data_IF_249305803741
#
_entry.id   IF_249305803741
#
_cell.length_a   1.000
_cell.length_b   1.000
_cell.length_c   1.000
_cell.angle_alpha   90.00
_cell.angle_beta   90.00
_cell.angle_gamma   90.00
#
_symmetry.space_group_name_H-M   'P 1'
#
loop_
_entity.id
_entity.type
_entity.pdbx_description
1 polymer ?
#
# COMPACT_ATOMS: atom_id res chain seq x y z
N UNK A 1 7.12 14.16 1.92
CA UNK A 1 7.21 12.97 2.66
C UNK A 1 6.40 12.31 3.80
N UNK A 2 6.38 12.95 4.70
CA UNK A 2 5.35 12.41 5.58
C UNK A 2 4.10 12.13 5.74
N UNK A 3 3.34 12.43 4.86
CA UNK A 3 1.75 12.41 4.12
C UNK A 3 2.14 10.89 3.45
N UNK A 4 3.19 10.76 2.49
CA UNK A 4 3.04 9.44 1.79
C UNK A 4 3.56 8.25 3.23
N UNK A 5 4.86 8.83 4.09
CA UNK A 5 5.32 7.32 4.80
C UNK A 5 4.20 7.17 5.93
N UNK A 6 3.07 8.24 6.65
CA UNK A 6 1.95 8.05 6.76
C UNK A 6 1.00 7.02 6.75
N UNK A 7 0.85 7.51 5.54
CA UNK A 7 -0.07 6.88 4.07
C UNK A 7 0.32 5.28 3.93
N UNK A 8 1.54 5.03 4.12
CA UNK A 8 2.50 3.91 4.14
C UNK A 8 1.57 2.41 4.91
N UNK A 9 1.36 2.78 6.41
CA UNK A 9 0.60 1.86 6.99
C UNK A 9 -0.84 1.41 6.96
N UNK A 10 -1.45 2.70 6.15
CA UNK A 10 -2.56 2.79 5.89
C UNK A 10 -3.59 2.46 4.70
N UNK A 11 -2.78 1.73 3.71
CA UNK A 11 -3.07 1.62 2.25
C UNK A 11 -2.75 0.17 2.48
N UNK A 12 -3.96 -0.75 2.59
CA UNK A 12 -3.89 -2.02 1.62
C UNK A 12 -3.66 -2.88 1.19
N UNK A 13 -3.38 -1.77 -0.18
CA UNK A 13 -3.19 -2.42 -1.87
C UNK A 13 -1.26 -2.46 -1.32
N UNK A 14 -0.96 -3.69 -1.66
CA UNK A 14 0.65 -3.62 -2.21
C UNK A 14 1.19 -2.80 -2.79
N UNK A 15 0.93 -2.56 -4.07
CA UNK A 15 1.15 -2.08 -5.24
C UNK A 15 1.45 -0.50 -5.10
N UNK A 16 0.42 -0.24 -3.94
CA UNK A 16 0.49 1.04 -4.04
C UNK A 16 1.53 1.49 -2.79
N UNK A 17 1.37 0.51 -1.83
CA UNK A 17 2.39 0.77 -0.46
C UNK A 17 3.92 0.80 -1.40
N UNK A 18 4.29 -0.46 -2.03
CA UNK A 18 5.68 -0.66 -2.93
C UNK A 18 6.26 1.35 -3.16
N UNK A 19 4.98 1.53 -4.19
CA UNK A 19 4.84 3.11 -4.75
C UNK A 19 5.64 3.89 -4.07
N UNK A 20 4.52 4.45 -2.43
CA UNK A 20 5.01 5.03 -1.90
C UNK A 20 6.10 4.65 -0.99
N UNK A 21 6.50 3.70 -0.74
CA UNK A 21 7.58 3.46 -0.21
C UNK A 21 8.75 3.84 -1.12
N UNK A 22 8.98 3.77 -1.94
CA UNK A 22 10.03 4.59 -2.92
C UNK A 22 9.75 5.84 -3.12
N UNK A 23 8.68 6.43 -3.44
CA UNK A 23 9.09 7.97 -3.57
C UNK A 23 8.99 8.75 -2.26
N UNK A 24 8.38 7.74 -1.13
CA UNK A 24 9.43 8.49 0.31
C UNK A 24 10.58 8.96 0.13
N UNK A 25 11.39 7.86 -0.25
CA UNK A 25 12.80 8.27 -0.31
C UNK A 25 13.50 9.43 -1.31
N UNK A 26 13.05 9.34 -2.53
CA UNK A 26 12.95 10.47 -3.06
C UNK A 26 12.92 11.90 -2.40
N UNK A 27 11.70 11.79 -2.30
CA UNK A 27 10.74 13.38 -1.57
C UNK A 27 12.10 13.41 -0.31
N UNK A 28 12.47 12.71 0.65
CA UNK A 28 13.50 12.59 1.69
C UNK A 28 14.67 13.43 1.17
N UNK A 29 15.39 13.07 -0.43
CA UNK A 29 16.55 13.38 -0.51
C UNK A 29 16.26 14.62 -1.15
N UNK A 30 14.64 15.15 -1.73
CA UNK A 30 14.29 16.70 -2.36
C UNK A 30 14.38 17.46 -0.88
N UNK A 31 13.89 17.12 0.10
CA UNK A 31 13.76 17.54 1.00
C UNK A 31 14.85 18.14 1.63
N UNK A 32 16.26 17.35 1.71
CA UNK A 32 17.85 17.49 2.33
C UNK A 32 18.57 18.02 1.10
N UNK A 33 18.36 17.89 -0.18
CA UNK A 33 18.54 19.43 -0.95
C UNK A 33 18.13 21.01 -0.75
N UNK A 34 16.97 20.51 -0.30
CA UNK A 34 16.36 21.88 -0.36
C UNK A 34 16.79 22.86 0.91
N UNK A 35 16.81 21.95 1.84
CA UNK A 35 17.85 22.25 3.04
C UNK A 35 18.81 22.32 3.49
N UNK A 36 19.51 22.03 2.36
CA UNK A 36 21.12 22.54 2.14
C UNK A 36 21.33 23.56 1.41
N UNK A 37 20.43 23.50 0.86
CA UNK A 37 20.55 25.14 -0.26
C UNK A 37 20.06 26.65 0.05
N UNK A 38 18.79 26.01 1.24
CA UNK A 38 18.57 27.33 1.93
C UNK A 38 19.31 28.68 2.65
N UNK A 39 20.35 28.02 3.52
CA UNK A 39 21.60 28.79 4.07
C UNK A 39 22.42 29.67 3.25
N UNK A 40 22.84 28.51 1.84
CA UNK A 40 23.77 29.82 0.69
C UNK A 40 22.40 30.43 0.05
N UNK A 41 21.45 30.45 0.25
CA UNK A 41 20.20 31.69 -0.27
C UNK A 41 20.21 32.44 1.00
N UNK A 42 20.86 32.38 2.02
CA UNK A 42 20.79 33.25 3.09
C UNK A 42 18.97 33.25 3.77
N UNK A 43 18.76 31.78 4.33
CA UNK A 43 17.60 31.54 4.79
C UNK A 43 18.04 30.78 5.66
N UNK A 44 17.12 30.01 7.15
CA UNK A 44 17.61 29.24 7.93
C UNK A 44 17.69 27.52 7.12
N UNK A 45 18.59 26.39 7.27
CA UNK A 45 18.72 25.65 7.22
C UNK A 45 17.81 24.40 7.56
N UNK A 46 17.12 23.97 6.48
CA UNK A 46 16.00 22.70 7.13
C UNK A 46 15.09 23.06 7.48
N UNK A 47 14.96 24.37 7.23
CA UNK A 47 13.33 25.12 7.90
C UNK A 47 12.48 25.47 6.32
N UNK A 48 11.33 25.24 6.50
CA UNK A 48 10.58 26.00 5.54
C UNK A 48 8.73 26.05 6.36
N UNK A 49 8.01 26.83 5.80
CA UNK A 49 7.22 27.52 6.11
C UNK A 49 5.78 27.10 5.01
N UNK A 50 4.91 26.76 5.24
CA UNK A 50 3.50 26.68 3.98
C UNK A 50 3.43 28.31 3.38
N UNK A 51 3.58 28.66 2.16
CA UNK A 51 3.34 29.86 1.69
C UNK A 51 1.67 30.95 2.26
N UNK A 52 1.12 30.59 2.92
CA UNK A 52 -0.09 30.79 3.72
C UNK A 52 -1.13 29.60 4.46
N UNK A 53 -1.86 30.39 5.07
CA UNK A 53 -3.34 29.66 5.98
C UNK A 53 -3.54 28.36 4.84
N UNK A 54 -4.38 29.04 3.37
CA UNK A 54 -4.63 28.76 2.29
C UNK A 54 -4.01 27.13 1.41
N UNK A 55 -2.73 27.26 2.09
CA UNK A 55 -2.23 25.86 1.22
C UNK A 55 -1.96 24.86 3.10
N UNK A 56 -1.92 25.47 3.89
CA UNK A 56 -2.32 24.27 4.88
C UNK A 56 -3.41 23.52 4.70
N UNK A 57 -4.51 24.19 4.72
CA UNK A 57 -6.32 23.79 4.60
C UNK A 57 -6.07 22.84 3.08
N UNK A 58 -5.38 23.26 2.44
CA UNK A 58 -5.07 22.43 0.61
C UNK A 58 -4.56 21.12 1.15
N UNK A 59 -3.72 21.28 2.35
CA UNK A 59 -2.84 19.73 2.39
C UNK A 59 -3.46 19.36 3.53
N UNK A 60 -4.38 19.94 4.42
CA UNK A 60 -5.20 19.51 5.88
C UNK A 60 -6.73 18.34 4.28
N UNK A 61 -6.87 18.63 3.88
CA UNK A 61 -7.84 18.54 3.20
C UNK A 61 -7.12 17.51 2.72
N UNK A 62 -6.44 17.19 2.05
CA UNK A 62 -5.27 15.93 1.51
C UNK A 62 -5.45 14.80 2.22
N UNK A 63 -5.00 15.39 3.44
CA UNK A 63 -4.45 14.29 5.06
C UNK A 63 -5.67 14.14 5.22
N UNK A 64 -7.16 14.21 5.24
CA UNK A 64 -8.27 13.32 5.42
C UNK A 64 -8.46 12.10 4.84
N UNK A 65 -7.56 11.63 3.89
CA UNK A 65 -7.84 10.46 3.22
C UNK A 65 -6.82 9.55 4.57
N UNK A 66 -7.34 8.99 5.32
CA UNK A 66 -7.11 8.39 6.25
C UNK A 66 -7.77 6.75 6.44
N UNK A 67 -8.47 6.23 6.02
CA UNK A 67 -9.57 5.64 6.19
C UNK A 67 -9.09 3.88 4.86
N UNK A 68 -8.71 2.91 5.11
CA UNK A 68 -8.87 2.06 4.91
C UNK A 68 -8.76 1.82 3.28
N UNK A 69 -10.11 2.41 3.13
CA UNK A 69 -10.81 2.27 1.55
C UNK A 69 -10.06 3.31 1.08
N UNK A 70 -9.60 4.44 1.25
CA UNK A 70 -9.15 5.72 0.33
C UNK A 70 -7.93 5.23 -0.67
N UNK A 71 -7.55 4.49 -0.22
CA UNK A 71 -6.52 4.41 -1.22
C UNK A 71 -6.30 4.89 -2.66
N UNK A 72 -7.56 5.30 -3.24
CA UNK A 72 -7.95 5.94 -4.48
C UNK A 72 -7.55 7.24 -4.88
N UNK A 73 -8.26 7.94 -3.09
CA UNK A 73 -8.08 9.28 -2.84
C UNK A 73 -6.49 9.68 -2.52
N UNK A 74 -5.91 9.19 -1.93
CA UNK A 74 -4.29 8.87 -1.49
C UNK A 74 -3.76 9.05 -2.88
N UNK A 75 -3.78 7.96 -3.85
CA UNK A 75 -3.24 8.03 -5.38
C UNK A 75 -3.38 9.23 -6.00
N UNK A 76 -4.61 9.40 -6.25
CA UNK A 76 -5.41 10.75 -7.01
C UNK A 76 -4.73 12.19 -6.88
N UNK A 77 -4.71 12.75 -5.08
CA UNK A 77 -4.18 13.63 -4.66
C UNK A 77 -2.45 13.71 -5.19
N UNK A 78 -1.87 12.61 -4.67
CA UNK A 78 -0.78 12.69 -4.92
C UNK A 78 0.28 12.67 -6.11
N UNK A 79 -0.67 11.53 -7.06
CA UNK A 79 0.01 11.40 -7.88
C UNK A 79 -0.67 12.34 -9.22
N UNK A 80 -2.01 12.67 -9.25
CA UNK A 80 -2.56 13.65 -10.38
C UNK A 80 -2.55 14.78 -9.73
N UNK A 81 -2.41 15.08 -8.78
CA UNK A 81 -2.57 16.85 -8.36
C UNK A 81 -1.10 17.16 -7.80
N UNK A 82 -0.48 17.04 -6.66
CA UNK A 82 0.68 17.42 -6.01
C UNK A 82 1.34 17.15 -6.91
N UNK A 83 2.46 15.91 -7.18
CA UNK A 83 3.28 15.71 -8.24
C UNK A 83 3.13 16.52 -9.15
N UNK A 84 2.37 16.57 -10.19
CA UNK A 84 2.25 17.73 -11.45
C UNK A 84 2.44 18.82 -11.51
N UNK A 85 2.02 19.35 -9.75
CA UNK A 85 1.70 20.65 -9.35
C UNK A 85 3.06 21.33 -9.01
N UNK A 86 3.93 20.40 -8.13
CA UNK A 86 5.05 21.01 -7.93
C UNK A 86 6.02 20.36 -8.87
N UNK A 87 6.28 19.38 -9.94
CA UNK A 87 6.63 20.11 -11.52
C UNK A 87 6.97 20.95 -12.26
N UNK A 88 5.43 21.38 -12.25
CA UNK A 88 5.14 22.93 -13.03
C UNK A 88 5.54 23.99 -12.45
N UNK A 89 5.51 24.41 -11.12
CA UNK A 89 6.10 25.13 -10.34
C UNK A 89 7.69 25.13 -10.32
N UNK A 90 8.34 24.04 -10.08
CA UNK A 90 9.83 23.82 -10.20
C UNK A 90 10.09 24.25 -12.02
N UNK A 91 9.19 23.89 -13.08
CA UNK A 91 9.70 24.13 -14.11
C UNK A 91 9.54 25.21 -14.73
N UNK A 92 8.72 26.58 -14.12
CA UNK A 92 8.49 27.68 -13.85
C UNK A 92 9.73 28.11 -13.72
N UNK A 93 9.95 27.74 -12.31
CA UNK A 93 10.89 28.28 -11.57
C UNK A 93 12.31 28.31 -12.29
N UNK A 94 12.65 26.96 -12.58
CA UNK A 94 14.24 26.89 -13.63
C UNK A 94 13.78 27.95 -14.54
N UNK A 95 12.70 28.01 -15.39
CA UNK A 95 13.08 28.98 -16.60
C UNK A 95 13.71 30.23 -16.65
N UNK A 96 13.25 30.97 -14.88
CA UNK A 96 13.77 32.17 -14.53
C UNK A 96 14.88 32.22 -13.91
N UNK A 97 15.45 31.06 -13.21
CA UNK A 97 16.55 31.01 -12.36
C UNK A 97 17.94 31.38 -13.45
N UNK A 98 18.87 32.16 -12.51
CA UNK A 98 19.71 32.52 -13.25
C UNK A 98 21.05 31.41 -13.92
N UNK A 99 21.43 31.20 -15.28
CA UNK A 99 22.30 30.35 -15.45
C UNK A 99 23.47 30.53 -14.73
N UNK A 100 24.27 31.63 -14.41
CA UNK A 100 25.56 31.73 -14.17
C UNK A 100 25.61 31.93 -12.55
N UNK A 101 24.33 32.41 -11.95
CA UNK A 101 24.71 32.90 -10.41
C UNK A 101 24.15 31.43 -9.85
N UNK A 102 23.01 31.12 -10.48
CA UNK A 102 21.99 29.91 -9.49
C UNK A 102 22.19 28.16 -10.18
N UNK A 103 23.83 27.94 -10.56
CA UNK A 103 24.21 26.85 -11.29
C UNK A 103 23.52 25.54 -10.18
N UNK A 104 23.78 25.58 -8.61
CA UNK A 104 22.99 24.76 -7.78
C UNK A 104 21.83 24.64 -7.69
N UNK A 105 20.88 25.64 -7.61
CA UNK A 105 19.52 25.86 -7.95
C UNK A 105 19.15 25.06 -9.27
N UNK A 106 19.51 24.94 -10.38
CA UNK A 106 19.52 24.68 -11.82
C UNK A 106 19.44 23.02 -11.16
N UNK A 107 20.66 22.58 -10.68
CA UNK A 107 20.88 21.58 -10.76
C UNK A 107 19.63 20.57 -9.85
N UNK A 108 19.26 20.78 -8.63
CA UNK A 108 18.50 20.73 -7.96
C UNK A 108 16.94 20.72 -8.58
N UNK A 109 16.94 21.41 -9.22
CA UNK A 109 15.06 21.97 -10.00
C UNK A 109 15.32 20.71 -11.22
N UNK A 110 16.49 20.68 -11.87
CA UNK A 110 16.27 19.54 -13.40
C UNK A 110 15.75 18.03 -12.30
N UNK A 111 16.89 17.93 -11.23
CA UNK A 111 16.63 16.77 -10.95
C UNK A 111 15.23 16.27 -10.53
N UNK A 112 14.51 17.27 -9.39
CA UNK A 112 13.21 17.48 -9.03
C UNK A 112 12.13 17.37 -9.83
N UNK A 113 12.48 17.91 -11.37
CA UNK A 113 11.17 17.61 -11.90
C UNK A 113 11.34 16.62 -12.14
N UNK A 114 12.43 16.03 -13.00
CA UNK A 114 12.70 14.65 -13.54
C UNK A 114 11.90 13.70 -12.56
N UNK A 115 12.25 13.63 -11.49
CA UNK A 115 11.68 12.60 -10.51
C UNK A 115 10.33 12.93 -10.22
N UNK A 116 9.75 13.90 -9.95
CA UNK A 116 7.82 14.16 -9.64
C UNK A 116 7.27 14.17 -11.27
N UNK A 117 7.57 14.46 -12.25
CA UNK A 117 7.09 13.80 -13.69
C UNK A 117 7.30 12.13 -13.44
N UNK A 118 8.29 11.76 -13.12
CA UNK A 118 8.25 10.33 -13.34
C UNK A 118 7.51 9.65 -12.27
N UNK A 119 7.49 10.10 -11.00
CA UNK A 119 6.62 9.68 -9.61
C UNK A 119 5.52 9.88 -10.35
N UNK A 120 4.62 10.83 -10.81
CA UNK A 120 3.36 11.44 -11.51
C UNK A 120 2.78 10.42 -12.69
N UNK A 121 3.33 9.75 -13.51
CA UNK A 121 3.61 8.46 -14.27
C UNK A 121 3.30 7.34 -13.88
N UNK A 122 4.24 6.69 -12.76
CA UNK A 122 4.12 5.67 -12.11
C UNK A 122 2.89 5.65 -11.52
N UNK A 123 2.67 6.92 -10.53
CA UNK A 123 1.10 6.66 -9.95
C UNK A 123 -0.23 6.58 -10.78
N UNK A 124 0.14 7.14 -12.08
CA UNK A 124 -1.05 7.10 -12.62
C UNK A 124 -1.29 5.87 -13.30
N UNK A 125 -0.10 5.01 -13.63
CA UNK A 125 -0.07 3.72 -14.16
C UNK A 125 -0.87 2.54 -12.97
N UNK A 126 -0.12 2.95 -11.73
CA UNK A 126 -1.39 2.03 -10.24
C UNK A 126 -2.44 2.80 -10.02
N UNK A 127 -2.78 3.99 -10.06
CA UNK A 127 -3.81 4.20 -10.19
C UNK A 127 -4.66 3.46 -11.33
N UNK A 128 -4.25 3.76 -12.59
CA UNK A 128 -4.99 2.65 -13.90
C UNK A 128 -5.71 1.37 -13.41
N UNK A 129 -4.57 0.56 -13.03
CA UNK A 129 -4.81 -1.05 -12.86
C UNK A 129 -5.88 -0.89 -11.14
N UNK A 130 -5.89 0.21 -10.47
CA UNK A 130 -6.67 -0.67 -9.29
C UNK A 130 -7.94 0.44 -9.26
N UNK A 131 -8.20 1.23 -11.03
CA UNK A 131 -9.18 1.27 -11.06
C UNK A 131 -10.20 0.42 -11.85
N UNK A 132 -9.25 -0.12 -12.74
CA UNK A 132 -9.55 -1.39 -13.41
C UNK A 132 -11.00 -0.86 -14.68
N UNK A 133 -11.97 -1.20 -14.75
CA UNK A 133 -13.27 -0.62 -15.46
C UNK A 133 -14.39 -0.17 -14.73
N UNK A 134 -13.98 -0.55 -13.20
CA UNK A 134 -15.17 0.11 -12.24
C UNK A 134 -15.52 1.51 -12.55
N UNK A 135 -16.66 2.02 -13.04
CA UNK A 135 -16.80 2.76 -12.89
C UNK A 135 -17.13 4.09 -11.59
N UNK A 136 -17.76 3.23 -11.14
CA UNK A 136 -17.86 4.26 -9.45
C UNK A 136 -16.37 4.58 -8.95
N UNK A 137 -15.41 3.74 -9.13
CA UNK A 137 -14.07 4.09 -7.98
C UNK A 137 -13.43 5.11 -9.50
N UNK A 138 -13.72 5.00 -11.06
CA UNK A 138 -13.37 6.34 -11.58
C UNK A 138 -14.05 7.73 -11.58
N UNK A 139 -15.38 7.64 -11.42
CA UNK A 139 -16.01 8.82 -10.79
C UNK A 139 -15.58 9.49 -9.57
N UNK A 140 -15.13 8.55 -8.40
CA UNK A 140 -14.56 8.85 -7.12
C UNK A 140 -13.44 9.50 -7.20
N UNK A 141 -12.37 8.88 -7.93
CA UNK A 141 -11.46 9.19 -8.55
C UNK A 141 -11.62 10.78 -8.91
N UNK A 142 -12.12 10.94 -10.07
CA UNK A 142 -12.52 12.54 -11.06
C UNK A 142 -13.04 13.24 -9.47
N UNK A 143 -14.11 13.06 -9.05
CA UNK A 143 -14.58 14.26 -8.27
C UNK A 143 -13.39 14.22 -7.02
N UNK A 144 -13.02 13.28 -6.53
CA UNK A 144 -11.83 14.10 -5.65
C UNK A 144 -10.81 14.61 -6.01
N UNK A 145 -10.03 14.49 -7.30
CA UNK A 145 -9.14 15.28 -8.47
C UNK A 145 -9.78 16.47 -8.10
N UNK A 146 -10.77 17.01 -8.90
CA UNK A 146 -11.18 18.34 -8.65
C UNK A 146 -11.96 19.19 -7.52
N UNK A 147 -11.81 18.25 -6.29
CA UNK A 147 -11.94 19.01 -4.76
C UNK A 147 -10.64 19.35 -4.51
N UNK A 148 -9.57 18.48 -4.47
CA UNK A 148 -8.48 18.62 -4.52
C UNK A 148 -7.70 19.99 -5.24
N UNK A 149 -7.56 19.99 -6.62
CA UNK A 149 -6.94 21.50 -7.50
C UNK A 149 -7.82 22.46 -7.17
N UNK A 150 -9.40 21.90 -6.71
CA UNK A 150 -10.07 23.69 -6.07
C UNK A 150 -9.46 23.92 -5.31
N UNK A 151 -9.03 23.22 -4.08
CA UNK A 151 -8.58 23.90 -2.71
C UNK A 151 -7.02 24.40 -3.28
N UNK A 152 -6.29 23.51 -3.96
CA UNK A 152 -5.34 24.44 -4.69
C UNK A 152 -5.30 25.68 -5.05
N UNK A 153 -6.23 25.76 -5.94
CA UNK A 153 -6.94 27.02 -6.97
C UNK A 153 -6.98 28.19 -5.93
N UNK A 154 -7.76 27.31 -5.04
CA UNK A 154 -8.36 28.25 -3.60
C UNK A 154 -6.71 29.21 -3.18
N UNK A 155 -6.19 28.37 -2.91
CA UNK A 155 -4.88 28.61 -2.23
C UNK A 155 -3.22 29.57 -2.88
N UNK A 156 -3.90 29.37 -4.35
CA UNK A 156 -3.01 30.03 -5.42
C UNK A 156 -1.78 29.13 -5.63
N UNK A 157 -1.94 28.01 -5.77
CA UNK A 157 -0.94 26.57 -5.37
C UNK A 157 -0.37 26.65 -4.54
N UNK A 158 1.03 25.90 -4.48
CA UNK A 158 1.54 25.28 -3.25
C UNK A 158 2.61 26.71 -2.65
N UNK A 159 2.88 27.62 -3.59
CA UNK A 159 3.64 28.87 -3.22
C UNK A 159 3.20 29.78 -3.32
N UNK A 160 1.21 30.31 -2.80
CA UNK A 160 0.34 31.17 -2.74
C UNK A 160 0.15 31.82 -3.82
N UNK A 161 1.16 32.03 -5.00
CA UNK A 161 1.03 32.76 -5.86
C UNK A 161 0.86 32.54 -7.58
N UNK A 162 0.41 30.82 -7.84
CA UNK A 162 0.37 29.98 -9.22
C UNK A 162 -0.24 30.07 -10.11
N UNK A 163 -0.22 31.27 -11.03
CA UNK A 163 -1.23 31.48 -11.91
C UNK A 163 -1.59 30.42 -12.54
N UNK A 164 -3.11 29.87 -12.89
CA UNK A 164 -3.63 28.68 -13.83
C UNK A 164 -2.78 28.84 -15.39
N UNK A 165 -2.50 27.44 -15.94
CA UNK A 165 -2.88 26.10 -15.29
C UNK A 165 -1.97 25.54 -14.23
N UNK A 166 -2.48 25.32 -13.16
CA UNK A 166 -1.59 25.08 -11.83
C UNK A 166 -0.91 23.68 -12.18
N UNK A 167 -1.06 22.92 -13.52
CA UNK A 167 -0.82 21.81 -13.97
C UNK A 167 -0.39 21.60 -14.90
N UNK A 168 1.07 22.12 -15.63
CA UNK A 168 1.12 22.35 -16.85
C UNK A 168 1.34 20.54 -17.18
N UNK A 169 0.81 20.13 -18.46
CA UNK A 169 1.60 18.95 -19.42
C UNK A 169 2.91 18.88 -19.39
N UNK A 170 3.87 18.50 -19.18
CA UNK A 170 5.36 17.62 -19.65
C UNK A 170 5.37 18.32 -21.19
N UNK A 171 7.06 18.79 -21.48
CA UNK A 171 6.93 19.06 -23.17
C UNK A 171 7.37 17.43 -23.12
N UNK A 172 7.81 16.95 -22.27
CA UNK A 172 8.02 15.53 -23.22
C UNK A 172 7.93 14.47 -21.72
N UNK A 173 6.78 13.34 -22.44
CA UNK A 173 6.73 12.32 -21.66
C UNK A 173 8.06 11.86 -20.59
N UNK A 174 8.18 11.06 -19.64
CA UNK A 174 9.00 10.60 -18.73
C UNK A 174 9.07 9.34 -19.61
N UNK A 175 10.41 9.04 -19.34
CA UNK A 175 11.01 7.83 -20.47
C UNK A 175 10.54 6.67 -19.47
N UNK A 176 10.01 5.53 -20.51
CA UNK A 176 8.90 4.68 -19.96
C UNK A 176 10.11 3.72 -18.97
N UNK A 177 11.28 3.74 -19.49
CA UNK A 177 12.40 2.59 -18.77
C UNK A 177 12.57 3.02 -17.67
N UNK A 178 12.63 4.53 -17.31
CA UNK A 178 12.97 5.11 -15.66
C UNK A 178 11.53 4.90 -15.21
N UNK A 179 10.20 5.42 -15.92
CA UNK A 179 9.23 5.16 -15.21
C UNK A 179 8.21 3.63 -14.29
N UNK A 180 9.61 2.11 -15.07
CA UNK A 180 9.25 1.09 -14.86
C UNK A 180 10.13 0.63 -13.40
N UNK A 181 10.86 1.59 -13.20
CA UNK A 181 12.13 1.57 -11.90
C UNK A 181 11.41 1.38 -10.72
N UNK A 182 10.06 2.82 -10.75
CA UNK A 182 9.49 3.14 -9.96
C UNK A 182 7.90 1.84 -9.66
N UNK A 183 7.86 1.25 -10.59
CA UNK A 183 6.84 0.09 -10.40
C UNK A 183 7.56 -1.27 -10.02
N UNK A 184 7.34 -1.76 -9.17
CA UNK A 184 7.63 -3.05 -8.69
C UNK A 184 6.53 -3.97 -8.86
N UNK A 185 6.55 -4.95 -9.48
CA UNK A 185 5.48 -5.89 -9.82
C UNK A 185 4.85 -6.65 -8.58
N UNK A 186 4.08 -6.37 -8.41
CA UNK A 186 3.20 -6.83 -7.07
C UNK A 186 3.92 -8.60 -6.94
N UNK A 187 4.51 -9.41 -5.79
CA UNK A 187 4.52 -10.74 -5.69
C UNK A 187 3.16 -11.15 -6.31
N UNK A 188 3.38 -12.06 -7.21
CA UNK A 188 2.08 -12.74 -7.72
C UNK A 188 0.99 -12.73 -6.24
N UNK A 189 -0.36 -12.50 -6.41
CA UNK A 189 -1.35 -12.49 -5.36
C UNK A 189 -1.19 -14.38 -5.27
N UNK A 190 -1.24 -14.51 -3.42
CA UNK A 190 -0.57 -15.66 -3.04
C UNK A 190 -1.92 -16.47 -3.60
N UNK A 191 -1.85 -17.54 -4.64
CA UNK A 191 -3.46 -18.36 -5.11
C UNK A 191 -3.28 -19.63 -3.74
N UNK A 192 -3.94 -19.13 -2.78
CA UNK A 192 -4.09 -20.19 -2.01
C UNK A 192 -4.32 -21.86 -2.70
N UNK A 193 -5.07 -21.87 -3.79
CA UNK A 193 -5.05 -23.21 -4.39
C UNK A 193 -4.01 -23.84 -5.04
N UNK A 194 -3.77 -22.98 -5.84
CA UNK A 194 -1.96 -23.41 -5.73
C UNK A 194 -1.16 -24.14 -4.83
N UNK A 195 -0.80 -22.74 -4.02
CA UNK A 195 -0.56 -23.04 -2.78
C UNK A 195 -0.85 -24.43 -1.95
N UNK A 196 -2.00 -24.94 -1.80
CA UNK A 196 -2.18 -26.15 -0.86
C UNK A 196 -2.21 -27.34 -1.94
N UNK A 197 -2.54 -27.07 -3.35
CA UNK A 197 -1.97 -28.08 -4.13
C UNK A 197 -3.27 -29.38 -3.86
N UNK A 198 -2.57 -30.53 -3.60
CA UNK A 198 -3.23 -31.89 -2.90
C UNK A 198 -3.46 -32.06 -1.97
N UNK A 199 -3.53 -30.70 -1.14
CA UNK A 199 -4.34 -30.88 0.27
C UNK A 199 -5.33 -29.83 0.12
N UNK A 200 -5.61 -29.75 -0.77
CA UNK A 200 -7.22 -28.44 -0.65
C UNK A 200 -8.37 -29.14 -0.92
N UNK A 201 -8.39 -30.57 -1.60
CA UNK A 201 -9.76 -31.37 -0.75
C UNK A 201 -9.54 -31.94 0.17
N UNK A 202 -8.67 -32.48 0.79
CA UNK A 202 -8.58 -32.72 2.62
C UNK A 202 -8.89 -31.48 3.48
N UNK A 203 -8.26 -30.19 3.18
CA UNK A 203 -8.42 -29.09 4.20
C UNK A 203 -9.83 -28.59 3.83
N UNK A 204 -10.48 -28.87 2.93
CA UNK A 204 -11.76 -28.58 2.80
C UNK A 204 -12.73 -29.25 3.48
N UNK A 205 -12.65 -30.55 3.82
CA UNK A 205 -13.11 -31.70 4.31
C UNK A 205 -12.82 -30.90 6.37
N UNK A 206 -11.86 -30.78 6.42
CA UNK A 206 -11.44 -30.15 7.59
C UNK A 206 -12.25 -29.38 8.27
N UNK A 207 -12.55 -28.35 7.16
CA UNK A 207 -12.50 -26.68 7.44
C UNK A 207 -14.05 -27.28 7.54
N UNK A 208 -14.81 -27.80 6.86
CA UNK A 208 -16.22 -28.32 7.35
C UNK A 208 -16.37 -29.02 8.78
N UNK A 209 -15.61 -30.04 8.47
CA UNK A 209 -15.33 -30.76 10.17
C UNK A 209 -15.48 -29.32 11.16
N UNK A 210 -14.56 -28.56 10.79
CA UNK A 210 -14.16 -27.96 11.96
C UNK A 210 -15.81 -26.57 12.36
N UNK A 211 -15.92 -26.28 11.48
CA UNK A 211 -17.03 -25.36 11.31
C UNK A 211 -18.61 -26.06 12.40
N UNK A 212 -18.66 -27.27 11.89
CA UNK A 212 -19.62 -28.10 12.47
C UNK A 212 -19.28 -28.27 14.42
N UNK A 213 -18.12 -28.19 14.43
CA UNK A 213 -17.97 -29.04 15.76
C UNK A 213 -17.20 -30.25 15.80
N UNK A 214 -17.37 -30.92 14.71
CA UNK A 214 -16.67 -32.67 14.75
C UNK A 214 -15.52 -32.68 15.62
N UNK A 215 -15.08 -32.67 16.43
CA UNK A 215 -13.94 -32.81 16.58
C UNK A 215 -13.18 -34.81 16.56
N UNK A 216 -14.25 -35.12 16.26
CA UNK A 216 -14.17 -36.62 16.49
C UNK A 216 -13.19 -36.72 14.91
N UNK A 217 -14.07 -36.29 14.02
CA UNK A 217 -13.43 -36.21 12.17
C UNK A 217 -11.85 -35.38 12.35
N UNK A 218 -11.89 -34.85 13.05
CA UNK A 218 -10.88 -33.65 13.05
C UNK A 218 -9.53 -34.59 13.85
N UNK A 219 -9.79 -35.28 15.16
CA UNK A 219 -8.88 -36.28 15.56
C UNK A 219 -8.49 -37.32 14.81
N UNK A 220 -9.13 -38.06 13.86
CA UNK A 220 -8.84 -38.97 13.23
C UNK A 220 -7.93 -38.13 11.93
N UNK A 221 -7.74 -37.49 11.89
CA UNK A 221 -7.14 -36.56 10.59
C UNK A 221 -5.34 -36.36 11.17
N UNK A 222 -5.16 -36.13 12.51
CA UNK A 222 -3.59 -36.49 13.29
C UNK A 222 -2.92 -37.52 12.38
N UNK A 223 -1.56 -37.73 12.81
CA UNK A 223 -0.40 -38.17 12.17
C UNK A 223 -0.98 -39.40 13.36
N UNK A 224 -0.05 -40.19 13.73
CA UNK A 224 0.11 -41.07 14.64
C UNK A 224 1.54 -40.48 15.12
N UNK A 225 2.53 -39.41 14.49
CA UNK A 225 3.26 -39.00 15.11
C UNK A 225 3.20 -37.74 15.33
N UNK A 226 1.47 -37.05 15.71
CA UNK A 226 1.08 -35.86 16.63
C UNK A 226 1.35 -36.33 17.66
N UNK A 227 1.74 -34.40 18.45
CA UNK A 227 1.61 -35.08 20.23
C UNK A 227 1.04 -35.24 20.64
N UNK A 228 0.33 -35.36 21.75
CA UNK A 228 -0.96 -35.43 22.48
C UNK A 228 -1.39 -34.16 22.71
N UNK A 229 -0.25 -33.04 23.17
CA UNK A 229 -0.62 -31.68 22.98
C UNK A 229 -1.75 -31.04 22.00
N UNK A 230 -1.76 -31.56 20.49
CA UNK A 230 -2.38 -31.17 19.56
C UNK A 230 -4.07 -31.98 19.81
N UNK A 231 -4.35 -32.48 20.64
CA UNK A 231 -5.86 -33.05 20.68
C UNK A 231 -6.41 -32.28 21.42
N UNK A 232 -5.51 -31.85 22.64
CA UNK A 232 -5.63 -30.40 23.86
C UNK A 232 -5.74 -29.57 23.21
N UNK A 233 -5.09 -29.09 22.41
CA UNK A 233 -5.46 -27.41 21.40
C UNK A 233 -6.64 -27.77 20.71
N UNK A 234 -6.95 -28.85 19.72
CA UNK A 234 -8.48 -28.63 19.41
C UNK A 234 -9.39 -28.55 20.27
N UNK A 235 -9.40 -29.08 21.59
CA UNK A 235 -10.30 -28.78 22.58
C UNK A 235 -10.40 -27.66 23.21
N UNK A 236 -9.71 -26.64 22.42
CA UNK A 236 -9.77 -24.99 22.88
C UNK A 236 -10.25 -24.26 22.09
N UNK A 237 -10.71 -24.89 20.70
CA UNK A 237 -11.90 -24.55 19.52
C UNK A 237 -13.44 -24.48 20.17
N UNK A 238 -13.92 -23.01 20.14
CA UNK A 238 -15.26 -22.84 20.94
C UNK A 238 -16.37 -22.59 19.45
N UNK A 239 -16.50 -23.63 19.43
CA UNK A 239 -17.62 -23.85 17.94
C UNK A 239 -18.78 -23.70 18.41
N UNK A 240 -20.33 -23.17 17.31
CA UNK A 240 -19.86 -23.41 16.00
C UNK A 240 -18.94 -22.41 15.42
N UNK A 241 -18.56 -22.13 14.24
CA UNK A 241 -17.67 -20.63 13.52
C UNK A 241 -18.76 -21.42 12.36
N UNK A 242 -19.50 -19.78 11.97
CA UNK A 242 -20.16 -19.37 11.16
C UNK A 242 -19.10 -19.29 9.36
N UNK A 243 -17.32 -18.75 10.02
CA UNK A 243 -16.84 -19.14 9.08
C UNK A 243 -15.36 -19.48 9.28
N UNK A 244 -14.69 -20.51 8.45
CA UNK A 244 -12.82 -20.92 8.39
C UNK A 244 -12.68 -20.81 7.27
N UNK A 245 -12.20 -19.47 7.21
CA UNK A 245 -11.28 -19.12 5.97
C UNK A 245 -9.72 -19.45 6.17
N UNK A 246 -8.93 -19.53 5.08
CA UNK A 246 -7.81 -19.58 4.74
C UNK A 246 -6.90 -18.72 4.77
N UNK A 247 -6.28 -18.42 5.78
CA UNK A 247 -5.23 -16.64 6.10
C UNK A 247 -3.79 -16.90 5.44
N UNK A 248 -3.11 -18.33 5.64
CA UNK A 248 -1.96 -17.99 5.39
C UNK A 248 -1.71 -19.71 4.67
N UNK A 249 -1.01 -19.70 3.73
CA UNK A 249 -0.38 -21.32 3.48
C UNK A 249 1.48 -21.04 3.72
N UNK A 250 1.88 -21.72 4.01
CA UNK A 250 3.47 -21.61 3.56
C UNK A 250 4.01 -23.22 3.15
N UNK A 251 4.55 -23.58 2.39
CA UNK A 251 5.39 -24.66 2.06
C UNK A 251 6.68 -24.98 2.44
N UNK A 252 6.97 -26.12 3.31
CA UNK A 252 7.84 -26.18 3.99
C UNK A 252 8.20 -27.71 3.70
N UNK A 253 9.52 -27.82 2.23
CA UNK A 253 9.66 -28.53 1.75
C UNK A 253 8.50 -29.80 0.96
N UNK A 254 8.02 -30.67 1.84
CA UNK A 254 6.44 -31.61 1.42
C UNK A 254 5.61 -31.47 2.11
N UNK A 255 5.73 -30.41 2.94
CA UNK A 255 4.96 -30.44 3.98
C UNK A 255 3.86 -28.80 3.73
N UNK A 256 2.96 -28.66 4.53
CA UNK A 256 1.86 -27.49 4.63
C UNK A 256 1.87 -26.49 5.86
N UNK A 257 2.35 -25.56 5.90
CA UNK A 257 1.85 -25.00 7.21
C UNK A 257 0.61 -23.91 6.81
N UNK A 258 -0.46 -23.99 7.29
CA UNK A 258 -2.03 -23.49 6.95
C UNK A 258 -2.44 -23.29 8.29
N UNK A 259 -2.96 -21.70 7.82
CA UNK A 259 -3.40 -20.73 9.12
C UNK A 259 -4.76 -20.48 8.46
N UNK A 260 -5.94 -21.17 9.46
CA UNK A 260 -7.21 -20.59 9.54
C UNK A 260 -7.83 -19.70 10.68
N UNK A 261 -8.84 -18.66 10.16
CA UNK A 261 -9.37 -17.94 10.40
C UNK A 261 -10.56 -17.75 11.44
N UNK A 262 -11.03 -18.15 12.16
CA UNK A 262 -12.18 -19.19 12.81
C UNK A 262 -12.88 -17.90 13.35
N UNK A 263 -14.32 -17.79 13.27
CA UNK A 263 -15.31 -16.67 13.47
C UNK A 263 -16.97 -17.22 13.42
N UNK A 264 -17.53 -17.31 15.13
CA UNK A 264 -18.44 -17.54 15.27
C UNK A 264 -19.52 -16.51 16.24
N UNK A 265 -20.43 -16.68 16.64
CA UNK A 265 -21.21 -16.49 17.83
C UNK A 265 -20.24 -16.13 19.14
N UNK A 266 -19.23 -16.96 19.44
CA UNK A 266 -18.60 -17.03 20.65
C UNK A 266 -17.37 -16.39 20.64
N UNK A 267 -17.14 -15.87 19.54
CA UNK A 267 -16.03 -15.00 18.96
C UNK A 267 -14.89 -15.41 17.87
N UNK A 268 -13.65 -15.00 17.90
CA UNK A 268 -12.80 -15.39 16.86
C UNK A 268 -11.22 -16.01 17.54
N UNK A 269 -11.21 -17.13 17.02
CA UNK A 269 -10.01 -17.85 16.92
C UNK A 269 -8.95 -18.15 15.37
N UNK A 270 -8.02 -18.41 15.50
CA UNK A 270 -6.94 -18.56 14.64
C UNK A 270 -6.45 -19.97 15.07
N UNK A 271 -6.02 -20.92 14.11
CA UNK A 271 -5.81 -22.16 13.97
C UNK A 271 -4.82 -22.15 13.16
N UNK A 272 -3.48 -22.39 13.84
CA UNK A 272 -2.07 -22.57 12.92
C UNK A 272 -1.78 -24.53 12.99
N UNK A 273 -1.86 -25.19 11.97
CA UNK A 273 -1.32 -26.52 11.40
C UNK A 273 -0.82 -27.00 11.16
N UNK A 274 0.44 -27.68 10.84
CA UNK A 274 0.82 -28.21 9.74
C UNK A 274 0.65 -29.78 9.20
N UNK A 275 0.13 -29.78 8.35
CA UNK A 275 -0.18 -31.08 7.33
C UNK A 275 1.26 -31.34 6.72
N UNK A 276 1.55 -32.74 6.87
CA UNK A 276 2.39 -33.89 5.61
C UNK A 276 1.73 -34.67 5.12
N UNK A 277 2.08 -35.06 4.00
CA UNK A 277 1.88 -35.81 3.17
C UNK A 277 2.02 -37.51 3.19
N UNK A 278 1.55 -38.67 3.73
CA UNK A 278 1.57 -39.84 3.81
C UNK A 278 0.94 -40.82 3.01
N UNK A 279 1.05 -42.10 3.29
CA UNK A 279 0.73 -43.57 2.28
C UNK A 279 -0.24 -43.34 2.19
N UNK A 280 -1.70 -42.69 2.71
CA UNK A 280 -3.01 -42.66 3.16
C UNK A 280 -3.38 -41.28 2.85
N UNK A 281 -2.90 -40.40 2.43
CA UNK A 281 -3.24 -38.68 1.96
C UNK A 281 -2.37 -37.83 3.54
N UNK A 282 -2.77 -36.75 3.20
CA UNK A 282 -2.43 -36.12 4.27
C UNK A 282 -3.01 -35.92 5.84
N UNK A 283 -1.96 -35.42 6.42
CA UNK A 283 -2.14 -35.93 8.09
C UNK A 283 -1.65 -34.56 8.83
N UNK A 284 -2.45 -34.42 9.89
CA UNK A 284 -2.07 -33.23 10.80
C UNK A 284 -1.16 -33.85 11.88
N UNK A 285 0.24 -32.88 12.05
CA UNK A 285 1.37 -33.59 12.87
C UNK A 285 1.27 -32.15 13.68
N UNK A 286 1.18 -31.03 13.91
CA UNK A 286 1.12 -29.72 14.57
C UNK A 286 -0.15 -29.23 14.49
N UNK A 287 -0.23 -28.29 16.03
CA UNK A 287 -1.85 -27.85 16.00
C UNK A 287 -1.48 -26.90 17.09
N UNK A 288 -1.85 -25.41 16.68
CA UNK A 288 -1.83 -24.27 17.88
C UNK A 288 -2.92 -23.58 17.22
N UNK A 289 -3.89 -23.77 18.58
CA UNK A 289 -4.48 -22.67 18.59
C UNK A 289 -4.25 -20.95 19.14
N UNK A 290 -4.53 -20.05 18.47
CA UNK A 290 -4.56 -19.02 19.22
C UNK A 290 -5.94 -18.02 19.56
N UNK A 291 -6.28 -17.09 20.00
CA UNK A 291 -7.17 -16.30 20.34
C UNK A 291 -6.79 -14.89 19.06
N UNK A 292 -7.54 -13.96 18.54
CA UNK A 292 -7.74 -13.46 17.78
C UNK A 292 -8.17 -12.48 18.84
N UNK A 293 -7.10 -11.31 19.38
CA UNK A 293 -7.01 -9.86 19.58
C UNK A 293 -8.32 -9.42 18.45
N UNK A 294 -9.25 -8.76 19.56
CA UNK A 294 -10.56 -8.32 18.98
C UNK A 294 -10.33 -6.58 18.03
#
# INVERSE_FOLDING_TARGET
>A
MRILGGWLALTPEVEAKLLFGRHVWDCAQHADLWGRRLPELRAKAQESEPAGPAVKAAFALIETAEAPTQTIERLTAVYRVVKPHLATVYERHLAVANPVYEPPTRRILTRCIAEERRHAAAGALVLERLLGHDRALAERARHWERRVLEALAAAGGITGDVEPPLIAAPAAAPDPASVAQDLVAPPRQFDVETALGDLAPPLSAHRAAIARGDLATVRRELSVEAPPEAVLEYARLTPPFDRVEVVGVARIGRQRVVKLALAGSRGRQVLQERWVPGEGGWRIVTVEVSDSKS
#
